data_IF_181496389499
#
_entry.id   IF_181496389499
#
_cell.length_a   1.000
_cell.length_b   1.000
_cell.length_c   1.000
_cell.angle_alpha   90.00
_cell.angle_beta   90.00
_cell.angle_gamma   90.00
#
_symmetry.space_group_name_H-M   'P 1'
#
loop_
_entity.id
_entity.type
_entity.pdbx_description
1 polymer ?
#
# COMPACT_ATOMS: atom_id res chain seq x y z
N UNK A 1 13.10 -29.53 -10.33
CA UNK A 1 12.45 -28.54 -10.82
C UNK A 1 12.49 -27.52 -9.61
N UNK A 2 12.97 -26.36 -10.11
CA UNK A 2 13.30 -25.49 -8.81
C UNK A 2 12.15 -24.74 -8.38
N UNK A 3 12.38 -24.28 -7.23
CA UNK A 3 11.47 -23.35 -6.19
C UNK A 3 11.84 -21.99 -6.22
N UNK A 4 11.09 -21.29 -6.41
CA UNK A 4 11.83 -19.77 -6.54
C UNK A 4 10.84 -18.70 -5.00
N UNK A 5 11.50 -18.23 -4.10
CA UNK A 5 10.88 -17.59 -2.82
C UNK A 5 9.94 -16.62 -3.42
N UNK A 6 8.88 -15.85 -2.88
CA UNK A 6 8.14 -15.07 -3.46
C UNK A 6 7.59 -14.35 -2.21
N UNK A 7 7.43 -12.89 -2.69
CA UNK A 7 6.70 -12.00 -1.38
C UNK A 7 5.90 -11.51 -2.52
N UNK A 8 4.41 -10.88 -1.67
CA UNK A 8 3.60 -10.16 -2.20
C UNK A 8 2.73 -9.62 -1.00
N UNK A 9 2.81 -8.08 -1.17
CA UNK A 9 1.74 -7.14 -0.51
C UNK A 9 0.60 -7.21 -1.16
N UNK A 10 -0.74 -7.30 -0.39
CA UNK A 10 -1.86 -6.83 -0.41
C UNK A 10 -2.88 -6.17 0.17
N UNK A 11 -3.21 -4.64 0.20
CA UNK A 11 -4.07 -4.09 0.95
C UNK A 11 -5.50 -4.29 1.18
N UNK A 12 -6.05 -4.54 2.08
CA UNK A 12 -7.03 -4.92 2.28
C UNK A 12 -6.94 -5.46 4.25
N UNK A 13 -8.09 -5.41 5.55
CA UNK A 13 -8.03 -6.01 6.84
C UNK A 13 -8.45 -7.39 6.85
N UNK A 14 -8.67 -8.04 5.98
CA UNK A 14 -9.37 -9.15 5.86
C UNK A 14 -8.43 -9.97 5.08
N UNK A 15 -7.55 -10.90 5.95
CA UNK A 15 -6.98 -12.26 4.97
C UNK A 15 -7.46 -12.90 3.84
N UNK A 16 -8.73 -12.92 3.77
CA UNK A 16 -9.56 -13.93 2.63
C UNK A 16 -9.08 -12.73 1.23
N UNK A 17 -10.00 -11.80 1.59
CA UNK A 17 -10.61 -11.03 0.73
C UNK A 17 -8.70 -10.44 0.11
N UNK A 18 -8.29 -10.23 0.78
CA UNK A 18 -6.48 -9.73 0.47
C UNK A 18 -5.97 -10.74 -0.46
N UNK A 19 -6.27 -12.33 0.29
CA UNK A 19 -5.51 -13.26 -0.77
C UNK A 19 -5.61 -13.61 -2.04
N UNK A 20 -7.16 -13.30 -2.19
CA UNK A 20 -7.93 -13.57 -3.55
C UNK A 20 -7.57 -12.42 -4.44
N UNK A 21 -7.54 -11.01 -3.41
CA UNK A 21 -7.46 -10.52 -4.48
C UNK A 21 -5.62 -10.01 -4.72
N UNK A 22 -4.71 -10.92 -4.41
CA UNK A 22 -3.12 -11.07 -4.29
C UNK A 22 -3.31 -12.15 -5.98
N UNK A 23 -3.86 -12.67 -5.91
CA UNK A 23 -3.82 -13.96 -6.68
C UNK A 23 -4.75 -13.71 -8.09
N UNK A 24 -5.86 -12.85 -7.86
CA UNK A 24 -6.46 -12.10 -9.29
C UNK A 24 -5.51 -10.87 -9.68
N UNK A 25 -4.86 -10.16 -8.79
CA UNK A 25 -3.58 -9.40 -9.75
C UNK A 25 -2.52 -10.12 -9.89
N UNK A 26 -1.87 -11.35 -9.63
CA UNK A 26 -1.06 -12.17 -9.99
C UNK A 26 -1.05 -12.75 -11.15
N UNK A 27 -2.59 -13.28 -11.39
CA UNK A 27 -2.92 -14.08 -12.37
C UNK A 27 -3.42 -13.26 -13.25
N UNK A 28 -3.84 -11.79 -13.46
CA UNK A 28 -3.81 -10.75 -14.46
C UNK A 28 -2.39 -10.22 -15.24
N UNK A 29 -1.43 -10.20 -14.24
CA UNK A 29 -0.27 -9.85 -14.53
C UNK A 29 0.78 -10.84 -15.26
N UNK A 30 0.47 -12.44 -14.87
CA UNK A 30 1.50 -13.15 -15.28
C UNK A 30 1.23 -14.63 -16.18
N UNK A 31 -0.47 -14.41 -16.04
CA UNK A 31 -1.43 -15.19 -16.50
C UNK A 31 -1.90 -16.51 -15.36
N UNK A 32 -2.59 -17.22 -16.42
CA UNK A 32 -3.10 -18.54 -15.73
C UNK A 32 -2.10 -19.49 -15.68
N UNK A 33 -0.55 -19.76 -16.09
CA UNK A 33 0.09 -21.15 -16.46
C UNK A 33 0.65 -21.62 -15.23
N UNK A 34 0.81 -22.99 -14.91
CA UNK A 34 1.55 -23.43 -13.80
C UNK A 34 2.99 -22.72 -14.12
N UNK A 35 3.59 -22.75 -12.65
CA UNK A 35 5.24 -22.39 -12.86
C UNK A 35 5.47 -20.49 -13.28
N UNK A 36 4.48 -19.68 -12.52
CA UNK A 36 4.66 -18.47 -12.77
C UNK A 36 5.83 -18.03 -11.76
N UNK A 37 5.54 -18.80 -10.65
CA UNK A 37 6.68 -18.19 -9.28
C UNK A 37 6.08 -17.28 -8.37
N UNK A 38 5.09 -17.37 -8.93
CA UNK A 38 4.11 -16.03 -7.82
C UNK A 38 2.95 -16.59 -6.69
N UNK A 39 2.40 -15.76 -6.14
CA UNK A 39 0.98 -16.61 -5.29
C UNK A 39 -0.14 -17.23 -6.44
N UNK A 40 -0.12 -17.02 -7.47
CA UNK A 40 -1.37 -17.61 -8.26
C UNK A 40 -1.00 -18.76 -8.51
N UNK A 41 0.01 -19.10 -7.63
CA UNK A 41 0.25 -20.86 -7.95
C UNK A 41 -0.66 -21.47 -6.16
N UNK A 42 -0.79 -20.76 -5.83
CA UNK A 42 -1.79 -20.90 -4.12
C UNK A 42 -2.89 -20.74 -4.25
N UNK A 43 -3.12 -22.27 -3.76
CA UNK A 43 -4.48 -22.27 -3.57
C UNK A 43 -5.01 -22.14 -1.83
N UNK A 44 -4.57 -21.68 -1.15
CA UNK A 44 -4.55 -21.29 0.34
C UNK A 44 -3.07 -21.12 0.95
N UNK A 45 -3.52 -20.22 2.34
CA UNK A 45 -2.68 -19.39 3.56
C UNK A 45 -2.85 -19.99 4.48
N UNK A 46 -1.87 -19.69 5.10
CA UNK A 46 -1.84 -19.89 6.65
C UNK A 46 -1.06 -18.82 7.53
N UNK A 47 -1.91 -18.36 8.49
CA UNK A 47 -1.80 -17.05 9.16
C UNK A 47 -0.67 -17.37 10.24
N UNK A 48 0.98 -17.15 9.73
CA UNK A 48 1.89 -17.75 10.75
C UNK A 48 1.62 -16.75 11.44
N UNK A 49 1.26 -15.61 12.04
CA UNK A 49 1.16 -14.67 13.47
C UNK A 49 0.24 -13.53 13.10
N UNK A 50 -0.65 -13.32 14.22
CA UNK A 50 -1.64 -11.87 14.12
C UNK A 50 -1.02 -10.77 14.77
N UNK A 51 0.41 -10.93 15.23
CA UNK A 51 1.05 -9.65 15.35
C UNK A 51 1.01 -8.95 14.35
N UNK A 52 0.29 -7.81 14.04
CA UNK A 52 0.92 -6.62 12.77
C UNK A 52 2.44 -6.30 12.88
N UNK A 53 2.93 -6.12 12.11
CA UNK A 53 4.54 -5.77 11.93
C UNK A 53 4.58 -4.61 10.59
N UNK A 54 5.82 -3.81 10.38
CA UNK A 54 5.83 -3.21 9.71
C UNK A 54 6.03 -3.70 8.13
N UNK A 55 6.13 -3.61 7.04
CA UNK A 55 6.34 -3.88 6.13
C UNK A 55 8.04 -4.73 6.00
N UNK A 56 8.56 -3.71 6.53
CA UNK A 56 10.09 -4.10 6.81
C UNK A 56 10.36 -5.48 7.20
N UNK A 57 9.43 -5.63 8.57
CA UNK A 57 9.74 -6.03 9.86
C UNK A 57 8.88 -7.35 9.25
N UNK A 58 8.19 -7.51 8.42
CA UNK A 58 7.36 -8.68 8.05
C UNK A 58 8.06 -9.32 6.40
N UNK A 59 8.58 -8.87 5.85
CA UNK A 59 9.73 -9.12 5.01
C UNK A 59 10.89 -9.77 5.60
N UNK A 60 11.20 -9.34 6.87
CA UNK A 60 12.30 -9.95 7.44
C UNK A 60 12.17 -10.96 7.92
N UNK A 61 10.67 -11.25 8.87
CA UNK A 61 10.24 -12.61 9.52
C UNK A 61 9.82 -13.42 8.47
N UNK A 62 9.36 -12.93 7.62
CA UNK A 62 8.86 -13.82 6.15
C UNK A 62 10.04 -14.22 5.62
N UNK A 63 11.01 -14.00 5.50
CA UNK A 63 12.34 -14.50 4.72
C UNK A 63 13.47 -15.25 5.66
N UNK A 64 13.39 -15.00 7.14
CA UNK A 64 13.74 -15.82 7.87
C UNK A 64 12.92 -16.91 8.27
N UNK A 65 11.58 -17.31 7.97
CA UNK A 65 10.91 -18.58 7.73
C UNK A 65 11.27 -19.14 6.72
N UNK A 66 11.41 -18.99 5.63
CA UNK A 66 11.98 -19.21 4.53
C UNK A 66 13.15 -19.51 4.88
N UNK A 67 14.47 -19.27 4.91
CA UNK A 67 15.37 -19.30 5.40
C UNK A 67 15.60 -21.03 6.22
N UNK A 68 14.65 -21.14 7.48
CA UNK A 68 14.55 -21.62 8.50
C UNK A 68 14.29 -23.35 7.89
N UNK A 69 13.31 -23.03 6.28
CA UNK A 69 12.24 -24.00 6.01
C UNK A 69 11.13 -24.47 6.76
N UNK A 70 10.64 -23.07 7.27
CA UNK A 70 9.71 -23.43 7.95
C UNK A 70 8.27 -24.54 7.49
N UNK A 71 8.27 -25.46 8.38
CA UNK A 71 7.11 -26.90 7.72
C UNK A 71 5.76 -26.41 7.51
N UNK A 72 5.21 -24.99 7.89
CA UNK A 72 4.00 -24.18 7.66
C UNK A 72 4.03 -23.95 6.59
N UNK A 73 5.19 -23.90 5.42
CA UNK A 73 4.90 -23.06 4.36
C UNK A 73 6.01 -23.29 3.14
N UNK A 74 6.93 -24.90 3.65
CA UNK A 74 7.82 -25.30 2.93
C UNK A 74 7.33 -26.48 1.79
N UNK A 75 5.63 -26.13 1.47
CA UNK A 75 5.31 -27.06 0.32
C UNK A 75 4.47 -25.62 -1.02
N UNK A 76 5.58 -25.95 -2.06
CA UNK A 76 5.90 -25.45 -3.14
C UNK A 76 4.47 -25.25 -3.61
N UNK A 77 3.17 -25.95 -3.83
CA UNK A 77 1.98 -25.65 -3.79
C UNK A 77 1.54 -25.02 -2.46
N UNK A 78 1.72 -25.14 -1.16
CA UNK A 78 0.43 -24.35 -0.27
C UNK A 78 0.43 -25.14 0.54
N UNK A 79 0.40 -24.30 2.02
CA UNK A 79 0.02 -23.08 2.15
C UNK A 79 0.93 -21.52 1.60
N UNK A 80 0.73 -20.78 0.96
CA UNK A 80 1.08 -19.64 1.40
C UNK A 80 1.13 -19.14 2.95
N UNK A 81 2.81 -18.40 3.34
CA UNK A 81 2.44 -17.93 4.56
C UNK A 81 1.86 -16.24 4.52
N UNK A 82 0.93 -16.04 5.72
CA UNK A 82 0.52 -14.85 5.76
C UNK A 82 1.13 -13.95 7.23
N UNK A 83 1.40 -12.66 6.57
CA UNK A 83 1.50 -11.70 7.85
C UNK A 83 0.80 -10.67 7.72
N UNK A 84 0.10 -10.11 8.95
CA UNK A 84 -0.51 -8.78 8.81
C UNK A 84 0.61 -7.78 8.79
N UNK A 85 0.71 -6.89 8.06
CA UNK A 85 0.75 -5.51 8.28
C UNK A 85 0.24 -4.58 8.34
N UNK A 86 0.99 -3.32 8.54
CA UNK A 86 0.56 -2.34 9.52
C UNK A 86 1.48 -1.36 8.94
N UNK A 87 0.44 -0.43 8.60
CA UNK A 87 1.41 1.05 7.77
C UNK A 87 1.16 2.52 8.73
N UNK A 88 1.50 3.46 8.40
CA UNK A 88 1.53 4.94 9.20
C UNK A 88 0.71 5.89 7.67
N UNK A 89 0.91 5.14 6.25
CA UNK A 89 1.09 5.53 5.30
C UNK A 89 -0.88 5.53 4.90
N UNK A 90 -1.52 7.02 4.27
CA UNK A 90 -2.82 6.20 3.89
C UNK A 90 -3.06 7.62 2.37
N UNK A 91 -3.65 7.19 1.46
CA UNK A 91 -3.55 8.71 0.63
C UNK A 91 -5.16 8.56 0.50
N UNK A 92 -5.12 10.54 0.70
CA UNK A 92 -6.42 11.21 1.19
C UNK A 92 -6.05 11.98 -0.56
N UNK A 93 -8.19 11.90 -0.92
CA UNK A 93 -8.39 12.93 -2.13
C UNK A 93 -8.65 14.28 -1.77
N UNK A 94 -7.58 14.82 -1.60
CA UNK A 94 -8.26 16.47 -1.70
C UNK A 94 -8.84 17.55 -2.81
N UNK A 95 -9.99 17.85 -2.60
CA UNK A 95 -10.45 18.87 -3.94
C UNK A 95 -10.16 20.57 -2.87
N UNK A 96 -9.31 21.03 -4.00
CA UNK A 96 -9.11 22.25 -3.80
C UNK A 96 -10.07 23.12 -4.26
N UNK A 97 -10.64 24.20 -3.51
CA UNK A 97 -12.24 24.88 -3.64
C UNK A 97 -11.55 26.46 -4.29
N UNK A 98 -12.71 27.10 -4.88
CA UNK A 98 -11.65 28.16 -4.56
C UNK A 98 -12.35 29.63 -3.66
N UNK A 99 -12.98 28.54 -2.76
CA UNK A 99 -13.36 29.15 -1.65
C UNK A 99 -11.89 29.08 0.23
N UNK A 100 -11.22 28.09 -0.79
CA UNK A 100 -10.17 27.93 0.41
C UNK A 100 -8.65 28.02 -0.58
N UNK A 101 -8.93 28.81 -1.52
CA UNK A 101 -7.82 29.35 -2.17
C UNK A 101 -8.07 31.20 -1.83
N UNK A 102 -6.39 31.42 -1.56
CA UNK A 102 -6.39 32.96 -1.14
C UNK A 102 -6.59 33.71 -2.34
N UNK A 103 -6.71 35.32 -2.19
CA UNK A 103 -7.10 35.95 -3.60
C UNK A 103 -5.94 36.13 -4.36
N UNK A 104 -6.15 35.06 -5.45
CA UNK A 104 -4.93 35.11 -6.39
C UNK A 104 -4.16 33.56 -6.52
N UNK A 105 -4.83 32.77 -5.82
CA UNK A 105 -4.39 31.13 -5.77
C UNK A 105 -3.28 30.56 -4.64
N UNK A 106 -2.92 29.60 -4.44
CA UNK A 106 -2.43 29.12 -3.57
C UNK A 106 -0.23 29.35 -4.17
N UNK A 107 0.44 30.10 -3.16
CA UNK A 107 1.64 30.24 -3.20
C UNK A 107 2.47 29.40 -3.17
N UNK A 108 3.18 28.11 -3.60
CA UNK A 108 4.13 27.06 -3.08
C UNK A 108 3.91 25.78 -3.92
N UNK A 109 4.25 24.90 -3.47
CA UNK A 109 4.53 23.41 -4.25
C UNK A 109 3.47 22.82 -3.42
N UNK A 110 2.88 21.58 -4.73
CA UNK A 110 1.37 20.83 -4.29
C UNK A 110 1.12 20.16 -2.77
N UNK A 111 2.13 19.89 -2.37
CA UNK A 111 2.44 19.47 -1.12
C UNK A 111 2.44 20.36 -0.21
N UNK A 112 2.92 21.49 -0.05
CA UNK A 112 2.81 22.67 0.77
C UNK A 112 1.24 23.22 0.88
N UNK A 113 0.50 23.08 -1.08
CA UNK A 113 -0.81 23.42 -0.62
C UNK A 113 -1.77 22.54 -0.21
N UNK A 114 -1.70 21.41 -0.42
CA UNK A 114 -2.38 20.10 0.38
C UNK A 114 -2.15 20.03 2.27
N UNK A 115 -0.80 20.36 2.70
CA UNK A 115 -1.11 20.22 3.79
C UNK A 115 -1.43 21.34 4.50
N UNK A 116 -1.81 22.71 3.77
CA UNK A 116 -2.27 23.87 4.40
C UNK A 116 -4.02 23.60 4.41
N UNK A 117 -4.53 22.84 3.07
CA UNK A 117 -5.75 22.35 3.32
C UNK A 117 -6.12 21.56 4.70
N UNK A 118 -4.85 20.39 4.55
CA UNK A 118 -5.75 19.50 5.14
C UNK A 118 -5.64 19.92 6.41
N UNK A 119 -4.82 20.61 7.18
CA UNK A 119 -4.41 21.60 8.57
C UNK A 119 -5.60 21.77 8.62
N UNK A 120 -6.22 23.14 7.86
CA UNK A 120 -7.53 24.18 7.67
C UNK A 120 -8.37 23.55 8.24
N UNK A 121 -8.73 22.24 7.63
CA UNK A 121 -9.71 21.27 8.16
C UNK A 121 -9.87 20.43 8.82
N UNK A 122 -8.59 20.29 9.54
CA UNK A 122 -8.55 19.04 10.68
C UNK A 122 -8.09 17.62 10.13
N UNK A 123 -8.39 17.54 8.60
CA UNK A 123 -7.84 16.39 8.58
C UNK A 123 -6.86 15.77 8.58
N UNK A 124 -5.52 16.15 8.97
CA UNK A 124 -4.28 15.55 9.42
C UNK A 124 -4.52 14.72 11.02
N UNK A 125 -4.47 13.65 10.79
CA UNK A 125 -4.21 12.76 12.21
C UNK A 125 -2.86 13.52 13.19
N UNK A 126 -2.59 13.33 14.53
CA UNK A 126 -1.63 13.86 15.21
C UNK A 126 -0.60 12.97 14.85
N UNK A 127 0.93 13.63 14.80
CA UNK A 127 2.05 13.07 14.06
C UNK A 127 1.57 12.72 12.14
N UNK A 128 0.48 13.12 11.82
CA UNK A 128 1.05 12.75 10.42
C UNK A 128 1.28 13.83 9.53
N UNK A 129 1.81 13.75 8.70
CA UNK A 129 2.19 14.79 7.54
C UNK A 129 2.24 14.18 6.18
N UNK A 130 2.08 15.20 4.96
CA UNK A 130 1.73 15.26 3.58
C UNK A 130 3.71 14.69 3.39
N UNK A 131 3.07 13.33 2.59
CA UNK A 131 4.52 12.58 2.27
C UNK A 131 4.63 13.03 0.62
N UNK A 132 5.83 12.84 0.08
CA UNK A 132 6.20 13.41 -1.25
C UNK A 132 5.13 12.39 -2.07
N UNK A 133 5.10 12.86 -3.36
CA UNK A 133 3.96 12.47 -4.51
C UNK A 133 2.87 12.56 -4.45
N UNK A 134 2.63 13.67 -4.29
CA UNK A 134 0.86 14.18 -4.46
C UNK A 134 0.85 14.55 -5.59
N UNK A 135 -0.08 14.03 -6.32
CA UNK A 135 -0.93 13.46 -7.59
C UNK A 135 -1.85 14.26 -7.54
N UNK A 136 -2.48 14.07 -9.07
CA UNK A 136 -3.71 14.81 -9.31
C UNK A 136 -3.58 15.85 -10.65
N UNK A 137 -4.94 16.39 -10.52
CA UNK A 137 -5.34 17.83 -11.75
C UNK A 137 -5.68 18.99 -11.13
N UNK A 138 -4.86 19.99 -11.69
CA UNK A 138 -5.59 21.41 -10.93
C UNK A 138 -5.66 22.04 -12.01
N UNK A 139 -5.97 23.52 -11.94
CA UNK A 139 -6.25 24.62 -12.32
C UNK A 139 -5.66 25.91 -12.14
N UNK A 140 -5.02 26.66 -12.78
CA UNK A 140 -4.48 27.56 -12.07
C UNK A 140 -5.02 28.98 -13.14
N UNK A 141 -4.78 29.58 -11.60
CA UNK A 141 -5.55 30.94 -11.88
C UNK A 141 -5.54 31.80 -12.96
N UNK A 142 -6.33 32.54 -13.72
CA UNK A 142 -5.88 33.36 -15.07
C UNK A 142 -5.20 34.18 -14.47
N UNK A 143 -4.33 34.84 -13.57
CA UNK A 143 -4.11 36.42 -13.78
C UNK A 143 -2.27 36.02 -13.02
N UNK A 144 -2.27 34.94 -11.98
CA UNK A 144 -1.27 34.77 -10.94
C UNK A 144 -0.71 33.20 -11.55
N UNK A 145 -1.51 32.40 -12.27
CA UNK A 145 -0.62 31.03 -12.95
C UNK A 145 -0.81 30.51 -11.73
N UNK A 146 -1.32 30.73 -10.85
CA UNK A 146 -1.21 29.78 -9.09
C UNK A 146 -2.27 28.90 -9.45
N UNK A 147 -1.71 27.83 -8.88
CA UNK A 147 -2.94 26.52 -7.87
C UNK A 147 -4.29 27.12 -7.46
N UNK A 148 -5.63 27.35 -8.27
CA UNK A 148 -6.69 27.44 -7.44
C UNK A 148 -7.84 26.92 -6.96
N UNK A 149 -7.95 26.09 -7.78
CA UNK A 149 -9.28 24.68 -7.86
C UNK A 149 -8.41 23.22 -9.00
N UNK A 150 -9.17 22.13 -8.36
CA UNK A 150 -8.79 20.70 -8.40
C UNK A 150 -9.12 19.65 -7.61
N UNK A 151 -8.28 18.23 -8.09
CA UNK A 151 -8.34 17.54 -6.90
C UNK A 151 -6.90 16.81 -6.87
N UNK A 152 -6.66 16.54 -5.50
CA UNK A 152 -5.41 15.72 -5.85
C UNK A 152 -5.38 14.75 -5.01
N UNK A 153 -4.07 14.01 -4.98
CA UNK A 153 -4.52 12.62 -4.64
C UNK A 153 -3.46 12.43 -3.68
N UNK A 154 -3.07 12.66 -2.26
CA UNK A 154 -2.29 13.20 -1.41
C UNK A 154 -1.58 11.88 0.01
N UNK A 155 -0.65 11.66 -0.60
CA UNK A 155 -0.08 10.28 0.52
C UNK A 155 -0.12 11.05 1.82
N UNK A 156 -0.52 10.35 2.73
CA UNK A 156 -0.05 11.33 4.31
C UNK A 156 0.90 9.64 5.08
N UNK A 157 2.09 10.36 5.75
CA UNK A 157 2.35 9.35 6.71
C UNK A 157 2.64 9.76 8.18
N UNK A 158 2.94 9.37 8.88
CA UNK A 158 3.47 9.38 10.11
C UNK A 158 2.37 9.36 11.17
N UNK A 159 1.39 8.89 10.96
CA UNK A 159 -0.09 8.52 12.26
C UNK A 159 0.06 7.20 12.46
N UNK A 160 -1.28 7.11 13.21
CA UNK A 160 -0.77 5.87 14.01
C UNK A 160 -0.81 4.82 13.23
N UNK A 161 0.12 4.04 13.39
CA UNK A 161 0.20 2.48 12.85
C UNK A 161 -1.18 1.50 12.91
N UNK A 162 -2.16 1.25 11.69
CA UNK A 162 -2.90 0.67 11.35
C UNK A 162 -2.95 -0.65 10.50
N UNK A 163 -3.61 -1.56 10.63
CA UNK A 163 -3.10 -3.02 9.94
C UNK A 163 -4.19 -2.37 8.25
N UNK A 164 -3.21 -2.89 7.86
CA UNK A 164 -3.71 -1.79 6.24
C UNK A 164 -3.38 -3.00 5.45
N UNK A 165 -2.87 -3.93 5.45
CA UNK A 165 -2.87 -5.19 4.62
C UNK A 165 -1.73 -6.10 4.86
N UNK A 166 -1.96 -7.65 4.08
CA UNK A 166 -1.58 -8.86 4.43
C UNK A 166 0.07 -8.98 3.93
N UNK A 167 1.45 -9.63 4.46
CA UNK A 167 2.56 -9.80 3.56
C UNK A 167 2.30 -11.35 2.65
N UNK A 168 2.34 -12.20 1.77
CA UNK A 168 2.16 -13.13 1.33
C UNK A 168 3.11 -13.58 0.85
N UNK A 169 3.92 -14.69 1.34
CA UNK A 169 5.25 -15.68 1.13
C UNK A 169 4.95 -17.17 0.77
N UNK A 170 6.06 -17.70 0.49
CA UNK A 170 6.46 -18.56 0.49
C UNK A 170 7.09 -18.94 -0.49
N UNK A 171 7.18 -20.60 -1.04
CA UNK A 171 7.98 -21.27 -2.60
C UNK A 171 6.56 -20.94 -3.56
N UNK A 172 7.14 -20.83 -4.71
CA UNK A 172 6.66 -21.26 -6.06
C UNK A 172 7.12 -21.74 -7.22
N UNK A 173 6.92 -22.73 -7.64
CA UNK A 173 7.56 -23.44 -8.63
C UNK A 173 8.02 -21.98 -10.07
N UNK A 174 9.08 -22.64 -10.65
CA UNK A 174 9.57 -21.79 -11.62
C UNK A 174 10.18 -22.87 -12.89
#
# INVERSE_FOLDING_TARGET
>A
MGSIDFFTYQAGTNVEEAFDSAIADAVHEYGHRPHTGTIAEKDSYTVITNTPMTAKEAEQYAGHLLRADDSRIADERGPAGAVPVMTDERTVKVTITTADAPSGGFNGSVEEIARAILTSRGELAEGEDVAYGVTGRYESHPVTGRPYTGTLSVPLKGGTLRHTGWLFFGYASF
#
